data_IF_365624778351
#
_entry.id   IF_365624778351
#
_cell.length_a   1.000
_cell.length_b   1.000
_cell.length_c   1.000
_cell.angle_alpha   90.00
_cell.angle_beta   90.00
_cell.angle_gamma   90.00
#
_symmetry.space_group_name_H-M   'P 1'
#
loop_
_entity.id
_entity.type
_entity.pdbx_description
1 polymer ?
#
# COMPACT_ATOMS: atom_id res chain seq x y z
N UNK A 1 11.46 68.61 35.48
CA UNK A 1 11.97 68.99 34.23
C UNK A 1 12.22 67.20 34.02
N UNK A 2 11.72 66.31 33.26
CA UNK A 2 12.20 65.04 33.32
C UNK A 2 12.93 64.56 31.93
N UNK A 3 14.21 64.64 31.98
CA UNK A 3 14.92 63.93 31.03
C UNK A 3 14.65 62.58 30.04
N UNK A 4 13.98 62.59 29.27
CA UNK A 4 13.89 61.42 28.10
C UNK A 4 15.47 61.46 27.87
N UNK A 5 15.34 60.16 28.36
CA UNK A 5 16.73 58.87 27.71
C UNK A 5 16.43 58.56 26.83
N UNK A 6 17.01 59.12 25.23
CA UNK A 6 16.66 58.45 24.14
C UNK A 6 17.53 57.72 23.61
N UNK A 7 17.00 56.33 24.00
CA UNK A 7 18.04 55.06 23.56
C UNK A 7 18.09 54.91 22.10
N UNK A 8 19.36 55.15 21.39
CA UNK A 8 19.37 54.79 20.28
C UNK A 8 19.33 53.29 20.14
N UNK A 9 18.59 52.95 19.47
CA UNK A 9 18.86 51.76 18.90
C UNK A 9 19.63 51.64 17.63
N UNK A 10 20.39 50.88 17.40
CA UNK A 10 21.61 50.69 16.48
C UNK A 10 21.05 49.88 15.66
N UNK A 11 20.69 50.12 14.36
CA UNK A 11 20.26 49.45 12.95
C UNK A 11 21.17 48.93 12.78
N UNK A 12 20.52 47.61 12.07
CA UNK A 12 21.45 46.40 11.53
C UNK A 12 22.03 47.23 10.39
N UNK A 13 23.15 46.72 9.57
CA UNK A 13 23.64 47.10 8.94
C UNK A 13 23.36 46.64 7.35
N UNK A 14 23.41 46.99 6.04
CA UNK A 14 22.92 46.23 5.21
C UNK A 14 23.78 45.39 4.37
N UNK A 15 24.80 45.19 4.99
CA UNK A 15 25.92 43.88 5.04
C UNK A 15 24.98 42.72 5.68
N UNK A 16 25.21 43.32 7.14
CA UNK A 16 24.47 42.01 7.94
C UNK A 16 23.22 41.50 7.37
N UNK A 17 22.46 42.32 6.54
CA UNK A 17 21.22 41.97 6.39
C UNK A 17 21.46 40.84 4.78
N UNK A 18 22.57 41.25 3.78
CA UNK A 18 22.99 40.23 2.79
C UNK A 18 23.64 38.87 3.51
N UNK A 19 24.45 39.29 4.34
CA UNK A 19 24.66 37.67 4.67
C UNK A 19 23.67 37.16 5.35
N UNK A 20 22.74 37.39 6.32
CA UNK A 20 21.70 36.70 6.87
C UNK A 20 20.85 35.83 5.87
N UNK A 21 20.33 37.29 4.63
CA UNK A 21 19.48 36.31 3.48
C UNK A 21 20.50 34.78 3.23
N UNK A 22 21.48 35.58 2.59
CA UNK A 22 22.57 34.35 1.65
C UNK A 22 22.77 32.67 2.83
N UNK A 23 22.69 32.85 4.64
CA UNK A 23 22.35 31.86 4.77
C UNK A 23 21.33 31.16 5.27
N UNK A 24 20.54 31.91 5.38
CA UNK A 24 18.50 31.58 4.98
C UNK A 24 18.43 30.50 4.14
N UNK A 25 18.80 30.99 3.30
CA UNK A 25 18.96 30.24 1.45
C UNK A 25 19.65 28.94 1.69
N UNK A 26 20.93 29.06 1.85
CA UNK A 26 21.73 27.98 2.31
C UNK A 26 21.11 26.92 2.96
N UNK A 27 20.37 27.43 4.41
CA UNK A 27 19.84 26.53 5.12
C UNK A 27 18.10 25.93 4.65
N UNK A 28 17.81 26.49 4.26
CA UNK A 28 16.32 26.58 3.46
C UNK A 28 16.44 25.44 2.56
N UNK A 29 17.55 25.65 1.28
CA UNK A 29 17.70 24.30 0.24
C UNK A 29 18.07 23.43 0.88
N UNK A 30 19.04 23.00 2.36
CA UNK A 30 19.21 21.58 2.95
C UNK A 30 18.13 21.64 3.52
N UNK A 31 17.33 22.00 4.69
CA UNK A 31 16.27 21.69 5.08
C UNK A 31 15.31 20.85 4.73
N UNK A 32 14.57 21.85 3.64
CA UNK A 32 13.34 21.68 3.01
C UNK A 32 13.37 19.94 2.06
N UNK A 33 14.52 19.56 1.84
CA UNK A 33 14.41 18.06 1.24
C UNK A 33 14.35 17.07 2.71
N UNK A 34 15.15 17.14 2.98
CA UNK A 34 14.87 16.27 5.06
C UNK A 34 14.03 16.64 5.52
N UNK A 35 13.29 17.41 5.59
CA UNK A 35 11.58 17.74 6.20
C UNK A 35 10.60 17.26 5.07
N UNK A 36 10.72 17.16 4.13
CA UNK A 36 9.73 16.44 3.39
C UNK A 36 9.84 14.61 3.38
N UNK A 37 11.03 14.17 3.49
CA UNK A 37 11.36 13.26 3.67
C UNK A 37 11.35 12.58 4.82
N UNK A 38 11.25 13.37 6.07
CA UNK A 38 10.57 12.75 7.49
C UNK A 38 8.94 12.86 7.54
N UNK A 39 8.45 13.96 6.88
CA UNK A 39 7.35 13.47 6.57
C UNK A 39 6.53 12.32 6.40
N UNK A 40 7.57 12.16 5.41
CA UNK A 40 6.72 10.82 3.98
C UNK A 40 6.98 9.72 4.95
N UNK A 41 7.91 9.37 5.72
CA UNK A 41 8.57 8.73 6.29
C UNK A 41 7.59 8.30 7.49
N UNK A 42 6.96 9.64 8.30
CA UNK A 42 6.36 9.52 9.45
C UNK A 42 4.82 9.29 9.20
N UNK A 43 4.56 9.75 8.16
CA UNK A 43 3.27 9.79 7.56
C UNK A 43 2.56 8.12 7.05
N UNK A 44 3.84 6.88 6.50
CA UNK A 44 4.01 5.58 6.21
C UNK A 44 4.15 4.58 7.68
N UNK A 45 4.75 5.40 8.84
CA UNK A 45 4.93 4.66 9.68
C UNK A 45 3.33 4.85 10.78
N UNK A 46 2.79 6.28 10.48
CA UNK A 46 1.58 6.37 10.61
C UNK A 46 0.75 5.04 10.35
N UNK A 47 0.57 5.27 9.05
CA UNK A 47 -0.53 4.02 8.23
C UNK A 47 -0.06 2.65 9.07
N UNK A 48 1.03 2.45 9.18
CA UNK A 48 1.47 1.18 9.50
C UNK A 48 0.43 1.00 10.85
N UNK A 49 1.13 1.55 11.56
CA UNK A 49 0.92 1.46 12.97
C UNK A 49 -0.86 1.42 13.04
N UNK A 50 -1.43 1.86 12.32
CA UNK A 50 -3.17 1.50 12.27
C UNK A 50 -3.72 0.35 11.77
N UNK A 51 -2.48 -0.19 10.82
CA UNK A 51 -2.95 -2.01 10.38
C UNK A 51 -2.43 -2.72 11.39
N UNK A 52 -1.65 -2.62 12.95
CA UNK A 52 -1.98 -2.96 13.93
C UNK A 52 -3.63 -3.12 14.89
N UNK A 53 -4.24 -2.32 14.49
CA UNK A 53 -5.79 -2.91 15.04
C UNK A 53 -5.92 -4.06 14.75
N UNK A 54 -6.32 -4.95 15.50
CA UNK A 54 -6.53 -6.60 15.17
C UNK A 54 -8.16 -6.64 14.29
N UNK A 55 -8.24 -7.21 13.18
CA UNK A 55 -9.20 -7.77 12.24
C UNK A 55 -9.67 -8.87 12.75
N UNK A 56 -9.01 -10.06 13.69
CA UNK A 56 -9.57 -11.17 14.57
C UNK A 56 -8.28 -11.75 15.17
N UNK A 57 -8.57 -12.44 15.84
CA UNK A 57 -7.52 -12.69 17.03
C UNK A 57 -6.78 -13.87 16.71
N UNK A 58 -6.85 -14.86 15.53
CA UNK A 58 -7.21 -16.50 15.18
C UNK A 58 -6.22 -16.10 13.65
N UNK A 59 -5.22 -17.39 12.85
CA UNK A 59 -4.48 -17.74 11.84
C UNK A 59 -4.27 -16.53 10.89
N UNK A 60 -3.11 -16.09 10.73
CA UNK A 60 -2.64 -14.94 9.82
C UNK A 60 -0.95 -15.76 9.25
N UNK A 61 -1.09 -15.58 8.06
CA UNK A 61 0.00 -15.51 7.18
C UNK A 61 0.09 -13.64 6.80
N UNK A 62 0.36 -13.32 7.64
CA UNK A 62 0.75 -11.89 7.77
C UNK A 62 2.22 -11.66 7.71
N UNK A 63 2.60 -10.66 6.99
CA UNK A 63 3.81 -9.95 6.59
C UNK A 63 3.30 -8.13 5.93
N UNK A 64 4.67 -7.53 7.03
CA UNK A 64 5.10 -6.23 6.56
C UNK A 64 6.01 -5.86 5.71
N UNK A 65 5.94 -5.50 4.71
CA UNK A 65 6.86 -4.89 3.95
C UNK A 65 7.02 -3.65 3.71
N UNK A 66 8.50 -3.16 3.50
CA UNK A 66 8.48 -1.45 3.45
C UNK A 66 9.57 -1.82 1.79
N UNK A 67 8.64 -0.99 0.63
CA UNK A 67 9.32 -0.98 -0.11
C UNK A 67 10.03 0.13 -0.46
N UNK A 68 11.08 1.04 -0.85
CA UNK A 68 11.59 2.25 -1.27
C UNK A 68 12.25 2.22 -2.72
N UNK A 69 11.52 2.37 -3.51
CA UNK A 69 12.30 2.71 -4.80
C UNK A 69 12.54 1.17 -6.02
N UNK A 70 11.93 -0.54 -5.43
CA UNK A 70 11.70 -1.00 -5.77
C UNK A 70 12.35 -2.25 -5.19
N UNK A 71 12.41 -3.32 -5.82
CA UNK A 71 12.26 -4.83 -5.50
C UNK A 71 12.54 -5.68 -4.08
N UNK A 72 12.15 -4.77 -3.19
CA UNK A 72 11.63 -5.55 -1.77
C UNK A 72 10.23 -6.46 -2.23
N UNK A 73 10.25 -7.27 -1.77
CA UNK A 73 9.06 -8.16 -1.61
C UNK A 73 9.31 -9.36 -0.27
N UNK A 74 7.95 -9.67 0.07
CA UNK A 74 7.93 -10.90 1.02
C UNK A 74 7.87 -11.90 0.27
N UNK A 75 8.25 -13.24 0.28
CA UNK A 75 7.81 -14.50 -0.13
C UNK A 75 7.45 -15.02 1.11
N UNK A 76 6.22 -15.80 0.49
CA UNK A 76 5.76 -16.79 1.63
C UNK A 76 5.18 -18.23 1.12
N UNK A 77 6.23 -19.15 1.85
CA UNK A 77 5.46 -20.70 1.04
C UNK A 77 4.07 -20.86 0.57
N UNK A 78 3.65 -20.87 -0.79
CA UNK A 78 2.21 -21.23 -0.83
C UNK A 78 1.57 -22.26 -0.45
N UNK A 79 1.89 -23.26 0.15
CA UNK A 79 0.99 -24.21 0.94
C UNK A 79 0.03 -24.43 2.00
N UNK A 80 -1.38 -24.21 1.86
CA UNK A 80 -2.25 -24.21 2.63
C UNK A 80 -2.92 -22.65 2.64
N UNK A 81 -2.36 -22.13 1.45
CA UNK A 81 -2.79 -20.75 1.55
C UNK A 81 -3.93 -20.31 0.01
N UNK A 82 -4.12 -21.23 -0.29
CA UNK A 82 -5.18 -21.48 -1.80
C UNK A 82 -6.36 -20.95 -1.61
N UNK A 83 -7.39 -20.49 -0.18
CA UNK A 83 -8.04 -20.00 -0.31
C UNK A 83 -9.49 -20.13 -0.99
N UNK A 84 -9.67 -21.61 -1.23
CA UNK A 84 -10.06 -22.51 -2.28
C UNK A 84 -11.93 -21.85 -2.80
N UNK A 85 -12.94 -21.92 -1.52
CA UNK A 85 -14.24 -21.19 -1.68
C UNK A 85 -14.23 -19.76 -1.05
N UNK A 86 -13.73 -19.14 -0.30
CA UNK A 86 -13.65 -18.15 0.35
C UNK A 86 -12.36 -17.35 0.98
N UNK A 87 -12.05 -16.16 1.39
CA UNK A 87 -10.66 -15.57 1.79
C UNK A 87 -10.86 -13.94 1.85
N UNK A 88 -10.15 -13.71 2.31
CA UNK A 88 -9.96 -12.10 2.60
C UNK A 88 -8.30 -11.85 2.27
N UNK A 89 -7.95 -11.15 1.47
CA UNK A 89 -6.57 -10.13 1.62
C UNK A 89 -7.26 -8.29 2.18
N UNK A 90 -6.58 -8.44 3.54
CA UNK A 90 -6.20 -7.26 3.65
C UNK A 90 -4.47 -6.30 3.79
N UNK A 91 -4.53 -5.56 3.67
CA UNK A 91 -3.62 -4.45 2.74
C UNK A 91 -3.51 -3.52 3.54
N UNK A 92 -3.01 -2.83 4.89
CA UNK A 92 -2.84 -1.46 4.93
C UNK A 92 -1.62 -0.69 3.57
N UNK A 93 -1.64 0.36 3.17
CA UNK A 93 -1.19 0.67 1.83
C UNK A 93 -0.90 1.95 1.84
N UNK A 94 0.74 2.47 1.79
CA UNK A 94 1.00 4.06 1.79
C UNK A 94 1.94 3.86 0.27
N UNK A 95 1.23 4.60 -0.51
CA UNK A 95 1.75 4.54 -2.15
C UNK A 95 2.88 5.87 -1.71
N UNK A 96 3.90 5.69 -2.52
CA UNK A 96 4.91 6.65 -2.98
C UNK A 96 4.91 7.04 -4.67
N UNK A 97 4.50 5.94 -5.16
CA UNK A 97 4.24 6.15 -6.52
C UNK A 97 3.84 5.08 -7.43
N UNK A 98 2.75 5.44 -8.45
CA UNK A 98 2.51 4.11 -9.07
C UNK A 98 2.96 3.70 -10.70
N UNK A 99 3.08 1.97 -10.36
CA UNK A 99 3.71 0.33 -11.55
C UNK A 99 2.37 0.17 -12.05
N UNK A 100 2.12 0.76 -13.29
CA UNK A 100 1.16 -0.40 -13.76
C UNK A 100 1.05 -1.94 -13.01
N UNK A 101 0.41 -2.63 -12.75
CA UNK A 101 -0.14 -3.89 -12.17
C UNK A 101 0.95 -4.26 -11.21
N UNK A 102 1.19 -3.29 -10.57
CA UNK A 102 2.00 -3.56 -9.17
C UNK A 102 1.48 -4.46 -8.05
N UNK A 103 2.07 -5.55 -7.71
CA UNK A 103 1.64 -6.16 -6.92
C UNK A 103 1.35 -6.12 -5.34
N UNK A 104 0.27 -5.88 -4.77
CA UNK A 104 0.04 -5.53 -3.31
C UNK A 104 -0.02 -6.67 -2.48
N UNK A 105 -0.77 -7.91 -2.75
CA UNK A 105 -0.82 -9.24 -2.40
C UNK A 105 -0.68 -10.16 -3.49
N UNK A 106 -0.36 -11.16 -3.94
CA UNK A 106 -0.33 -11.94 -5.26
C UNK A 106 -0.08 -13.43 -4.60
N UNK A 107 -0.98 -14.37 -5.32
CA UNK A 107 -0.37 -15.57 -5.23
C UNK A 107 0.01 -16.89 -6.67
N UNK A 108 1.03 -17.00 -6.41
CA UNK A 108 1.53 -17.37 -8.51
C UNK A 108 2.72 -17.00 -8.49
N UNK A 109 3.59 -17.58 -8.60
CA UNK A 109 5.10 -16.75 -9.34
C UNK A 109 5.84 -17.01 -10.11
N UNK A 110 4.83 -17.86 -11.18
CA UNK A 110 5.67 -18.29 -12.78
C UNK A 110 5.09 -17.02 -13.63
N UNK A 111 6.32 -16.22 -14.04
CA UNK A 111 6.01 -15.63 -15.57
C UNK A 111 4.67 -16.10 -16.43
N UNK A 112 4.86 -17.12 -16.25
CA UNK A 112 3.52 -17.65 -17.58
C UNK A 112 2.30 -17.89 -16.80
N UNK A 113 2.18 -17.13 -15.74
CA UNK A 113 0.90 -17.15 -15.15
C UNK A 113 -0.08 -18.21 -14.82
N UNK A 114 0.73 -19.26 -15.22
CA UNK A 114 0.29 -20.78 -15.10
C UNK A 114 -0.18 -21.36 -13.56
N UNK A 115 0.33 -20.42 -12.76
CA UNK A 115 -0.14 -20.68 -10.76
C UNK A 115 -0.37 -20.05 -10.25
N UNK A 116 -1.39 -18.61 -10.95
CA UNK A 116 -1.94 -17.34 -10.55
C UNK A 116 -2.89 -18.03 -10.12
N UNK A 117 -3.38 -17.96 -8.72
CA UNK A 117 -4.37 -18.22 -8.35
C UNK A 117 -5.43 -17.19 -7.44
N UNK A 118 -5.09 -16.10 -7.32
CA UNK A 118 -5.16 -14.98 -6.69
C UNK A 118 -4.23 -13.59 -6.71
N UNK A 119 -5.21 -12.46 -7.08
CA UNK A 119 -4.01 -11.19 -6.90
C UNK A 119 -4.97 -10.01 -6.03
N UNK A 120 -4.33 -9.40 -5.48
CA UNK A 120 -4.64 -7.81 -5.18
C UNK A 120 -3.82 -7.11 -5.78
N UNK A 121 -4.09 -5.73 -6.72
CA UNK A 121 -2.62 -5.57 -7.73
C UNK A 121 -3.13 -3.95 -7.91
N UNK A 122 -2.92 -3.25 -8.39
CA UNK A 122 -2.92 -1.95 -9.33
C UNK A 122 -3.04 -2.68 -10.42
N UNK A 123 -4.26 -2.22 -11.48
CA UNK A 123 -4.68 -2.21 -12.11
C UNK A 123 -4.94 0.08 -13.41
N UNK A 124 -5.38 -0.53 -14.33
CA UNK A 124 -5.30 0.56 -15.12
C UNK A 124 -5.77 2.18 -14.22
N UNK A 125 -5.98 3.04 -14.58
CA UNK A 125 -6.20 4.08 -13.66
C UNK A 125 -6.15 4.27 -12.54
N UNK A 126 -5.21 4.42 -11.99
CA UNK A 126 -4.86 4.33 -10.26
C UNK A 126 -5.93 3.76 -9.67
N UNK A 127 -6.55 2.35 -10.25
CA UNK A 127 -7.30 2.15 -9.17
C UNK A 127 -6.80 0.27 -9.09
N UNK A 128 -7.67 -0.88 -7.90
CA UNK A 128 -6.80 -1.48 -7.49
C UNK A 128 -8.00 -3.20 -8.02
N UNK A 129 -7.24 -3.79 -8.48
CA UNK A 129 -7.80 -4.56 -8.85
C UNK A 129 -7.67 -6.32 -7.49
N UNK A 130 -8.87 -6.72 -7.51
CA UNK A 130 -9.22 -7.97 -6.96
C UNK A 130 -9.34 -8.98 -8.19
N UNK A 131 -8.10 -10.27 -8.46
CA UNK A 131 -8.86 -10.91 -9.53
C UNK A 131 -8.33 -12.50 -8.78
N UNK A 132 -9.45 -13.16 -9.27
CA UNK A 132 -9.62 -14.99 -8.56
C UNK A 132 -9.21 -15.50 -9.91
N UNK A 133 -8.38 -16.73 -10.10
CA UNK A 133 -8.11 -17.43 -10.94
C UNK A 133 -8.98 -18.91 -10.70
N UNK A 134 -9.50 -19.46 -11.35
CA UNK A 134 -9.76 -20.89 -11.24
C UNK A 134 -9.71 -21.26 -12.27
N UNK A 135 -9.82 -22.92 -12.29
CA UNK A 135 -9.41 -24.08 -13.41
C UNK A 135 -10.56 -23.50 -14.39
N UNK A 136 -11.40 -23.08 -14.62
CA UNK A 136 -12.82 -22.81 -15.17
C UNK A 136 -13.21 -21.93 -15.50
N UNK A 137 -12.26 -21.08 -15.03
CA UNK A 137 -12.81 -19.20 -15.72
C UNK A 137 -12.01 -18.33 -14.68
N UNK A 138 -12.09 -17.13 -14.89
CA UNK A 138 -11.64 -16.41 -13.57
C UNK A 138 -12.59 -15.07 -13.79
N UNK A 139 -12.54 -14.58 -12.33
CA UNK A 139 -13.25 -13.25 -12.26
C UNK A 139 -12.41 -12.21 -11.61
N UNK A 140 -12.85 -10.63 -11.69
CA UNK A 140 -12.14 -9.45 -11.58
C UNK A 140 -13.08 -8.25 -10.85
N UNK A 141 -12.52 -8.24 -10.00
CA UNK A 141 -13.54 -6.84 -9.64
C UNK A 141 -12.44 -5.54 -9.33
N UNK A 142 -12.89 -4.62 -9.82
CA UNK A 142 -12.30 -3.18 -9.97
C UNK A 142 -12.52 -2.39 -8.59
N UNK A 143 -11.92 -1.40 -7.99
CA UNK A 143 -12.79 -0.50 -7.10
C UNK A 143 -13.27 0.64 -8.02
N UNK A 144 -13.89 1.37 -7.71
CA UNK A 144 -14.86 2.76 -8.02
C UNK A 144 -13.65 3.52 -6.95
N UNK A 145 -12.84 3.37 -5.85
CA UNK A 145 -12.44 4.60 -5.91
C UNK A 145 -10.67 4.51 -6.91
N UNK A 146 -10.42 5.88 -7.22
CA UNK A 146 -9.20 6.49 -7.71
C UNK A 146 -8.16 6.65 -6.90
N UNK A 147 -7.43 5.60 -6.52
CA UNK A 147 -5.76 6.27 -5.38
C UNK A 147 -4.80 7.03 -5.64
N UNK A 148 -4.67 8.48 -5.01
CA UNK A 148 -3.53 8.96 -4.75
C UNK A 148 -2.04 8.84 -4.23
N UNK A 149 -0.84 9.26 -4.68
CA UNK A 149 -0.19 9.13 -4.12
C UNK A 149 -0.12 9.65 -2.78
N UNK A 150 0.68 9.68 -2.03
CA UNK A 150 1.36 10.11 -0.63
C UNK A 150 -0.10 9.86 0.55
N UNK A 151 -0.68 9.13 0.16
CA UNK A 151 -1.90 8.60 1.08
C UNK A 151 -2.07 7.45 1.23
N UNK A 152 -1.92 7.09 2.83
CA UNK A 152 -2.72 5.59 3.26
C UNK A 152 -3.69 5.37 3.17
N UNK A 153 -4.60 4.08 2.78
CA UNK A 153 -5.51 3.81 2.41
C UNK A 153 -5.54 1.93 3.12
N UNK A 154 -6.57 1.35 3.75
CA UNK A 154 -7.18 0.22 4.13
C UNK A 154 -7.94 -0.22 2.62
N UNK A 155 -7.32 -1.54 2.34
CA UNK A 155 -7.89 -2.33 1.25
C UNK A 155 -8.19 -3.49 1.66
N UNK A 156 -9.56 -4.02 1.99
CA UNK A 156 -9.58 -5.39 1.94
C UNK A 156 -11.24 -5.95 1.35
N UNK A 157 -10.06 -7.37 1.25
CA UNK A 157 -10.65 -7.70 -0.74
C UNK A 157 -11.35 -9.13 -0.28
N UNK A 158 -12.79 -9.17 0.13
CA UNK A 158 -13.36 -10.68 -0.05
C UNK A 158 -14.10 -11.48 -0.91
N UNK A 159 -13.84 -12.61 -0.76
CA UNK A 159 -14.34 -13.67 -1.65
C UNK A 159 -15.36 -15.08 -1.24
N UNK A 160 -16.42 -14.76 -1.32
CA UNK A 160 -17.55 -16.14 -0.70
C UNK A 160 -18.04 -17.15 -2.00
N UNK A 161 -19.10 -18.00 -1.70
CA UNK A 161 -19.84 -18.34 -2.45
C UNK A 161 -21.47 -17.13 -2.50
N UNK A 162 -21.41 -15.62 -1.93
CA UNK A 162 -22.09 -14.99 -2.55
C UNK A 162 -21.57 -14.06 -3.60
N UNK A 163 -20.21 -14.05 -3.73
CA UNK A 163 -19.41 -13.21 -4.32
C UNK A 163 -18.26 -12.52 -4.25
N UNK A 164 -17.91 -11.46 -5.12
CA UNK A 164 -16.64 -10.37 -4.47
C UNK A 164 -17.22 -9.20 -4.14
N UNK A 165 -16.22 -8.63 -2.98
CA UNK A 165 -16.25 -8.01 -2.12
C UNK A 165 -15.19 -7.00 -2.23
N UNK A 166 -14.99 -5.57 -2.21
CA UNK A 166 -13.92 -4.98 -2.13
C UNK A 166 -14.20 -3.33 -1.37
N UNK A 167 -13.89 -3.16 0.22
CA UNK A 167 -13.78 -2.53 0.96
C UNK A 167 -12.80 -1.43 1.22
N UNK A 168 -12.89 0.21 0.98
CA UNK A 168 -11.96 1.30 1.25
C UNK A 168 -12.00 1.92 2.74
N UNK A 169 -10.57 1.47 3.20
CA UNK A 169 -11.16 2.64 4.64
C UNK A 169 -12.51 1.78 5.05
N UNK A 170 -12.66 0.99 5.52
CA UNK A 170 -13.84 0.44 6.57
C UNK A 170 -15.21 0.59 5.61
N UNK A 171 -15.30 1.12 4.21
CA UNK A 171 -16.43 1.26 3.30
C UNK A 171 -16.88 0.14 2.24
N UNK A 172 -17.98 -0.43 1.86
CA UNK A 172 -18.09 -0.98 0.66
C UNK A 172 -17.61 -0.07 -0.16
N UNK A 173 -16.97 -0.22 -1.10
CA UNK A 173 -16.09 -0.03 -2.61
C UNK A 173 -16.69 -0.11 -3.92
N UNK A 174 -17.02 -1.33 -4.02
CA UNK A 174 -17.05 -2.40 -5.01
C UNK A 174 -17.76 -3.51 -4.38
N UNK A 175 -18.64 -4.01 -4.95
CA UNK A 175 -19.18 -5.55 -5.72
C UNK A 175 -20.05 -6.05 -6.49
N UNK A 176 -19.73 -7.47 -6.41
CA UNK A 176 -20.18 -8.78 -7.55
C UNK A 176 -20.36 -9.46 -7.09
N UNK A 177 -21.66 -10.04 -7.21
CA UNK A 177 -22.08 -11.67 -7.58
C UNK A 177 -21.53 -12.44 -8.12
N UNK A 178 -20.19 -12.71 -8.92
CA UNK A 178 -19.72 -13.53 -9.70
C UNK A 178 -19.00 -13.98 -8.41
N UNK A 179 -18.97 -15.47 -8.81
CA UNK A 179 -18.06 -16.39 -8.03
C UNK A 179 -16.88 -17.31 -8.78
N UNK A 180 -16.00 -17.62 -8.53
CA UNK A 180 -15.13 -18.31 -8.86
C UNK A 180 -14.23 -19.30 -7.88
N UNK A 181 -14.00 -20.80 -8.03
CA UNK A 181 -13.56 -21.04 -6.70
C UNK A 181 -11.99 -21.14 -7.57
N UNK A 182 -11.46 -20.27 -6.47
CA UNK A 182 -9.92 -20.56 -6.44
C UNK A 182 -8.85 -21.55 -6.53
N UNK A 183 -7.99 -22.01 -7.79
CA UNK A 183 -7.33 -22.99 -8.50
C UNK A 183 -6.09 -23.29 -7.24
N UNK A 184 -6.18 -24.31 -6.84
CA UNK A 184 -4.96 -24.81 -6.08
C UNK A 184 -3.85 -24.88 -6.84
N UNK A 185 -2.66 -24.02 -6.22
CA UNK A 185 -1.04 -24.29 -7.03
C UNK A 185 -0.33 -24.02 -6.20
N UNK A 186 0.95 -25.15 -6.01
CA UNK A 186 1.76 -24.66 -5.59
C UNK A 186 2.74 -22.99 -5.04
N UNK A 187 2.27 -22.41 -6.26
CA UNK A 187 2.59 -20.80 -6.26
C UNK A 187 2.72 -20.45 -5.03
N UNK A 188 4.03 -19.94 -4.92
CA UNK A 188 4.55 -19.03 -3.76
C UNK A 188 3.27 -17.75 -3.48
N UNK A 189 3.18 -17.50 -2.51
CA UNK A 189 2.29 -15.54 -1.81
C UNK A 189 3.94 -14.54 -1.96
N UNK A 190 2.98 -13.54 -2.59
CA UNK A 190 4.21 -12.39 -2.74
C UNK A 190 3.53 -11.21 -2.10
N UNK A 191 4.21 -10.40 -1.38
CA UNK A 191 3.41 -8.99 -0.93
C UNK A 191 4.44 -7.96 -2.03
N UNK A 192 3.87 -6.99 -2.35
CA UNK A 192 4.97 -6.18 -2.89
C UNK A 192 5.27 -5.98 -4.24
N UNK A 193 5.04 -7.27 -4.64
CA UNK A 193 5.37 -7.71 -6.06
C UNK A 193 4.30 -8.73 -6.73
N UNK A 194 4.53 -9.33 -8.13
CA UNK A 194 3.70 -10.44 -8.82
C UNK A 194 4.77 -11.42 -9.13
N UNK A 195 6.02 -11.19 -9.61
CA UNK A 195 7.02 -12.06 -9.27
C UNK A 195 7.97 -12.13 -8.45
N UNK A 196 9.14 -13.64 -8.17
CA UNK A 196 10.16 -12.98 -7.76
C UNK A 196 11.19 -13.05 -8.24
N UNK A 197 11.46 -12.97 -9.55
CA UNK A 197 11.99 -13.10 -10.87
C UNK A 197 11.22 -11.81 -12.40
N UNK A 198 12.31 -10.96 -12.96
CA UNK A 198 11.95 -9.79 -13.14
C UNK A 198 11.20 -10.34 -14.53
N UNK A 199 9.62 -9.93 -15.09
CA UNK A 199 9.45 -10.37 -16.26
C UNK A 199 9.87 -9.80 -17.43
N UNK A 200 10.22 -8.65 -17.66
CA UNK A 200 10.73 -7.87 -18.66
C UNK A 200 11.93 -6.31 -17.78
N UNK A 201 12.49 -5.91 -19.03
CA UNK A 201 13.06 -4.35 -18.42
C UNK A 201 12.29 -3.38 -18.12
N UNK A 202 11.00 -3.20 -18.24
CA UNK A 202 10.09 -2.60 -18.34
C UNK A 202 9.21 -2.48 -16.98
N UNK A 203 8.59 -3.65 -17.10
CA UNK A 203 7.77 -4.54 -15.74
C UNK A 203 8.70 -4.95 -14.64
N UNK A 204 9.94 -5.40 -14.85
CA UNK A 204 10.51 -5.81 -13.73
C UNK A 204 9.72 -6.85 -12.94
N UNK A 205 9.34 -7.43 -11.53
CA UNK A 205 8.59 -7.97 -11.13
C UNK A 205 7.56 -7.45 -10.91
N UNK A 206 6.91 -6.27 -11.65
CA UNK A 206 5.99 -5.67 -11.02
C UNK A 206 5.81 -4.81 -9.87
N UNK A 207 6.69 -4.12 -8.87
CA UNK A 207 6.77 -4.22 -7.76
C UNK A 207 6.22 -2.53 -7.66
N UNK A 208 5.88 -2.99 -5.72
CA UNK A 208 4.73 -2.46 -5.59
C UNK A 208 6.31 -0.77 -4.98
N UNK A 209 5.69 0.51 -5.15
CA UNK A 209 6.58 1.58 -4.56
C UNK A 209 5.34 2.20 -3.62
N UNK A 210 6.28 1.64 -2.49
CA UNK A 210 5.11 1.74 -1.01
C UNK A 210 5.66 1.45 -0.20
N UNK A 211 4.79 1.55 1.10
CA UNK A 211 5.10 0.68 2.49
C UNK A 211 3.39 -0.69 2.26
N UNK A 212 3.52 -1.67 2.57
CA UNK A 212 2.51 -2.47 2.85
C UNK A 212 2.67 -3.36 4.05
N UNK A 213 1.08 -3.33 4.83
CA UNK A 213 1.02 -4.23 5.67
C UNK A 213 -0.06 -4.75 5.27
N UNK A 214 0.21 -6.43 5.06
CA UNK A 214 -0.40 -7.45 4.47
C UNK A 214 -1.06 -8.58 5.63
N UNK A 215 -2.05 -9.07 5.82
CA UNK A 215 -3.11 -9.85 6.07
C UNK A 215 -3.68 -10.86 5.13
N UNK A 216 -3.70 -12.11 5.26
CA UNK A 216 -4.57 -12.84 4.74
C UNK A 216 -5.02 -13.66 5.87
N UNK A 217 -6.87 -14.14 5.15
CA UNK A 217 -7.84 -15.13 6.25
C UNK A 217 -8.05 -15.77 5.59
N UNK A 218 -8.42 -17.24 5.62
CA UNK A 218 -8.92 -18.18 5.04
C UNK A 218 -10.59 -18.47 4.98
N UNK A 219 -10.74 -17.16 5.61
CA UNK A 219 -12.67 -16.51 5.76
C UNK A 219 -12.84 -15.33 5.06
N UNK A 220 -14.12 -15.76 5.02
CA UNK A 220 -14.38 -14.24 4.17
C UNK A 220 -15.34 -13.68 5.66
N UNK A 221 -14.62 -11.57 5.43
CA UNK A 221 -14.42 -11.53 6.80
C UNK A 221 -15.85 -10.13 6.13
N UNK A 222 -16.69 -10.46 7.88
CA UNK A 222 -18.26 -10.06 7.57
C UNK A 222 -17.80 -8.30 7.57
N UNK A 223 -18.50 -7.56 6.86
CA UNK A 223 -18.64 -6.17 7.12
C UNK A 223 -18.46 -5.85 8.35
N UNK A 224 -19.16 -6.29 9.11
CA UNK A 224 -18.66 -5.75 11.07
C UNK A 224 -17.40 -5.85 11.24
N UNK A 225 -16.96 -7.27 10.99
CA UNK A 225 -15.83 -7.51 11.25
C UNK A 225 -14.62 -6.33 10.52
N UNK A 226 -14.95 -6.24 9.29
CA UNK A 226 -14.10 -4.92 8.47
C UNK A 226 -14.20 -3.59 9.06
N UNK A 227 -15.18 -3.27 9.12
CA UNK A 227 -15.58 -2.00 9.94
C UNK A 227 -14.82 -1.54 11.80
N UNK A 228 -14.60 -2.98 11.83
CA UNK A 228 -13.64 -2.53 13.41
C UNK A 228 -12.49 -2.39 12.96
N UNK A 229 -12.21 -2.90 12.21
CA UNK A 229 -10.30 -3.12 11.76
C UNK A 229 -9.73 -1.55 11.01
N UNK A 230 -10.79 -0.72 11.45
CA UNK A 230 -10.15 0.82 10.75
C UNK A 230 -10.67 2.08 11.92
#
# INVERSE_FOLDING_TARGET
MKKLKNNHSEGFTLLEVIVVIAIMCVLVSLAIPRYVSFKETARAVSCMASGHSPCSPLNIAGGCVKTLGGTNYVKIPGSGLDLSNEGTLEAWIYIYSFAPYAGIIHKGNKKNWSDEAYTLQFHRNRRIRLAIFGEHGNSDLDTNTVFEARKCYHVIATWNADGMRIYINGKLDNSTSRTTVVRSTPGDVQIGAQLDENYNSTYKNFPFDGTIGASIFDKALTPEEIAACN
#
